data_IF_629001379413
#
_entry.id   IF_629001379413
#
_cell.length_a   1.000
_cell.length_b   1.000
_cell.length_c   1.000
_cell.angle_alpha   90.00
_cell.angle_beta   90.00
_cell.angle_gamma   90.00
#
_symmetry.space_group_name_H-M   'P 1'
#
loop_
_entity.id
_entity.type
_entity.pdbx_description
1 polymer ?
#
# COMPACT_ATOMS: atom_id res chain seq x y z
N UNK A 1 -20.40 -29.20 -3.07
CA UNK A 1 -19.21 -27.91 -2.88
C UNK A 1 -18.73 -28.35 -1.47
N UNK A 2 -17.39 -28.11 -1.20
CA UNK A 2 -17.17 -28.01 0.42
C UNK A 2 -17.30 -26.15 0.37
N UNK A 3 -17.53 -26.60 2.22
CA UNK A 3 -17.74 -24.39 2.47
C UNK A 3 -16.75 -24.37 1.81
N UNK A 4 -16.10 -22.85 1.54
CA UNK A 4 -15.14 -22.02 1.05
C UNK A 4 -14.72 -21.84 3.23
N UNK A 5 -13.55 -22.66 3.19
CA UNK A 5 -13.62 -21.96 4.89
C UNK A 5 -12.43 -20.74 4.86
N UNK A 6 -12.72 -19.67 4.60
CA UNK A 6 -12.22 -18.24 4.44
C UNK A 6 -11.78 -17.75 5.78
N UNK A 7 -10.54 -17.68 6.27
CA UNK A 7 -10.23 -17.25 7.77
C UNK A 7 -9.33 -15.55 7.92
N UNK A 8 -10.37 -14.83 8.88
CA UNK A 8 -10.95 -15.31 10.19
C UNK A 8 -12.39 -15.28 9.24
N UNK A 9 -13.48 -16.38 10.10
CA UNK A 9 -14.74 -16.27 9.87
C UNK A 9 -15.60 -14.72 9.94
N UNK A 10 -16.38 -14.40 8.55
CA UNK A 10 -17.16 -13.66 8.70
C UNK A 10 -18.04 -13.28 9.85
N UNK A 11 -18.79 -13.58 10.61
CA UNK A 11 -19.29 -13.83 12.24
C UNK A 11 -18.22 -13.12 13.11
N UNK A 12 -16.87 -13.34 12.79
CA UNK A 12 -15.45 -12.49 13.64
C UNK A 12 -15.17 -11.68 13.12
N UNK A 13 -15.47 -11.35 11.65
CA UNK A 13 -14.81 -9.78 11.48
C UNK A 13 -16.14 -8.65 11.94
N UNK A 14 -17.27 -9.15 11.57
CA UNK A 14 -18.80 -8.57 11.52
C UNK A 14 -18.58 -8.48 13.48
N UNK A 15 -18.29 -8.73 14.13
CA UNK A 15 -18.23 -9.06 15.67
C UNK A 15 -17.06 -7.66 15.61
N UNK A 16 -15.91 -7.35 15.07
CA UNK A 16 -15.33 -6.56 15.32
C UNK A 16 -15.42 -5.36 15.08
N UNK A 17 -15.91 -5.01 14.14
CA UNK A 17 -16.48 -3.82 13.01
C UNK A 17 -17.77 -3.16 13.61
N UNK A 18 -18.96 -4.25 14.03
CA UNK A 18 -20.38 -3.58 14.63
C UNK A 18 -20.37 -4.03 16.07
N UNK A 19 -19.56 -4.91 16.20
CA UNK A 19 -19.12 -4.68 17.77
C UNK A 19 -20.37 -5.54 18.82
N UNK A 20 -20.01 -6.08 20.19
CA UNK A 20 -21.20 -6.53 20.86
C UNK A 20 -22.50 -5.85 20.44
N UNK A 21 -23.86 -6.40 20.35
CA UNK A 21 -24.97 -5.95 20.20
C UNK A 21 -24.99 -5.62 21.42
N UNK A 22 -25.90 -4.37 21.36
CA UNK A 22 -25.78 -3.65 23.25
C UNK A 22 -26.99 -4.76 23.48
N UNK A 23 -26.30 -5.03 24.79
CA UNK A 23 -27.06 -5.92 26.00
C UNK A 23 -28.51 -5.52 25.86
N UNK A 24 -29.05 -6.04 25.69
CA UNK A 24 -30.83 -6.49 26.27
C UNK A 24 -30.54 -7.00 27.34
N UNK A 25 -31.11 -6.53 28.62
CA UNK A 25 -30.63 -7.57 30.08
C UNK A 25 -31.43 -8.97 29.55
N UNK A 26 -30.34 -10.28 29.29
CA UNK A 26 -30.20 -11.49 29.51
C UNK A 26 -31.81 -12.05 29.33
N UNK A 27 -31.95 -13.09 28.30
CA UNK A 27 -33.11 -14.25 28.67
C UNK A 27 -31.96 -15.86 28.57
N UNK A 28 -31.23 -16.19 29.34
CA UNK A 28 -31.53 -17.51 29.59
C UNK A 28 -29.95 -18.32 28.40
N UNK A 29 -29.53 -19.00 29.30
CA UNK A 29 -28.07 -20.00 28.84
C UNK A 29 -28.33 -20.80 27.64
N UNK A 30 -28.30 -20.21 26.31
CA UNK A 30 -28.34 -21.24 25.46
C UNK A 30 -27.29 -22.18 25.44
N UNK A 31 -27.26 -23.29 25.34
CA UNK A 31 -26.63 -24.94 25.23
C UNK A 31 -25.47 -24.14 24.21
N UNK A 32 -24.12 -24.72 24.02
CA UNK A 32 -23.07 -24.43 23.26
C UNK A 32 -23.00 -25.81 22.78
N UNK A 33 -23.55 -26.48 21.60
CA UNK A 33 -23.70 -27.75 20.74
C UNK A 33 -22.29 -27.75 20.11
N UNK A 34 -21.96 -28.52 20.22
CA UNK A 34 -20.68 -29.37 19.96
C UNK A 34 -20.62 -29.50 18.35
N UNK A 35 -20.05 -28.82 17.14
CA UNK A 35 -20.31 -29.70 16.42
C UNK A 35 -18.45 -29.72 16.04
N UNK A 36 -18.61 -30.90 16.16
CA UNK A 36 -17.23 -31.47 15.94
C UNK A 36 -16.81 -31.73 14.14
N UNK A 37 -15.36 -31.45 13.56
CA UNK A 37 -15.13 -31.74 12.22
C UNK A 37 -13.60 -31.04 12.22
N UNK A 38 -13.02 -32.16 12.25
CA UNK A 38 -11.23 -32.10 12.60
C UNK A 38 -11.01 -31.09 11.64
N UNK A 39 -10.27 -30.11 11.98
CA UNK A 39 -9.45 -29.22 11.77
C UNK A 39 -7.97 -30.19 11.58
N UNK A 40 -7.41 -30.50 10.94
CA UNK A 40 -5.90 -30.55 10.59
C UNK A 40 -5.12 -29.53 11.52
N UNK A 41 -5.00 -30.56 12.66
CA UNK A 41 -4.65 -29.45 13.86
C UNK A 41 -2.74 -28.88 13.51
N UNK A 42 -2.68 -27.66 12.95
CA UNK A 42 -1.47 -27.32 12.94
C UNK A 42 -0.94 -27.37 14.35
N UNK A 43 0.31 -27.59 14.33
CA UNK A 43 0.84 -28.19 15.73
C UNK A 43 1.11 -26.61 16.43
N UNK A 44 0.98 -26.59 18.02
CA UNK A 44 1.69 -25.02 18.61
C UNK A 44 2.83 -24.78 17.96
N UNK A 45 3.70 -25.45 17.38
CA UNK A 45 5.07 -25.59 16.94
C UNK A 45 5.01 -24.99 15.57
N UNK A 46 4.24 -25.11 14.59
CA UNK A 46 4.04 -24.66 13.14
C UNK A 46 3.59 -23.16 13.17
N UNK A 47 3.42 -23.08 14.04
CA UNK A 47 3.14 -21.42 14.58
C UNK A 47 3.42 -20.23 14.76
N UNK A 48 4.74 -21.67 15.92
CA UNK A 48 5.96 -20.53 16.88
C UNK A 48 6.76 -19.33 15.34
N UNK A 49 6.90 -19.85 14.18
CA UNK A 49 8.15 -19.07 13.53
C UNK A 49 6.80 -18.05 12.84
N UNK A 50 5.66 -18.07 12.47
CA UNK A 50 4.85 -16.80 12.02
C UNK A 50 4.91 -15.87 12.58
N UNK A 51 4.29 -16.81 14.79
CA UNK A 51 3.92 -15.58 15.31
C UNK A 51 5.74 -15.02 15.93
N UNK A 52 6.53 -15.35 15.67
CA UNK A 52 8.36 -14.88 16.11
C UNK A 52 8.46 -13.77 15.29
N UNK A 53 8.27 -14.08 14.13
CA UNK A 53 8.65 -13.15 13.09
C UNK A 53 7.48 -11.97 12.89
N UNK A 54 6.41 -12.12 13.14
CA UNK A 54 5.48 -11.59 13.72
C UNK A 54 5.75 -10.07 14.69
N UNK A 55 6.37 -10.54 15.70
CA UNK A 55 6.62 -10.20 17.05
C UNK A 55 7.69 -9.01 16.63
N UNK A 56 8.77 -9.69 15.82
CA UNK A 56 10.13 -9.29 15.44
C UNK A 56 9.40 -8.06 15.02
N UNK A 57 8.52 -7.82 13.28
CA UNK A 57 8.10 -6.65 12.83
C UNK A 57 7.85 -5.77 13.71
N UNK A 58 6.92 -6.13 14.68
CA UNK A 58 6.08 -5.48 15.45
C UNK A 58 7.04 -4.28 16.43
N UNK A 59 7.86 -5.18 17.15
CA UNK A 59 9.22 -4.12 17.62
C UNK A 59 10.17 -3.50 16.72
N UNK A 60 10.21 -4.21 15.25
CA UNK A 60 10.97 -3.30 14.58
C UNK A 60 10.43 -1.83 14.50
N UNK A 61 9.12 -2.41 13.87
CA UNK A 61 8.56 -1.08 13.82
C UNK A 61 7.99 0.03 15.48
N UNK A 62 7.78 -0.44 16.33
CA UNK A 62 8.19 0.12 17.37
C UNK A 62 9.27 1.24 17.67
N UNK A 63 10.61 0.23 17.43
CA UNK A 63 11.76 1.09 17.79
C UNK A 63 12.18 2.36 16.24
N UNK A 64 11.00 2.22 15.22
CA UNK A 64 10.90 3.66 14.39
C UNK A 64 10.87 4.46 14.85
N UNK A 65 9.35 4.37 15.69
CA UNK A 65 8.98 6.04 16.25
C UNK A 65 8.53 7.17 14.96
N UNK A 66 7.09 6.40 14.30
CA UNK A 66 6.90 7.18 13.56
C UNK A 66 6.10 8.32 14.33
N UNK A 67 6.64 10.01 13.43
CA UNK A 67 5.89 11.33 14.11
C UNK A 67 4.33 11.28 13.72
N UNK A 68 3.66 12.17 14.78
CA UNK A 68 2.03 12.07 14.31
C UNK A 68 1.90 13.13 13.25
N UNK A 69 2.73 13.51 11.99
CA UNK A 69 2.51 13.98 10.93
C UNK A 69 1.78 13.49 10.38
N UNK A 70 0.61 13.72 9.48
CA UNK A 70 -0.18 13.29 8.38
C UNK A 70 0.16 13.43 7.24
N UNK A 71 1.15 12.62 6.38
CA UNK A 71 1.64 13.00 5.15
C UNK A 71 0.94 11.53 4.24
N UNK A 72 0.97 11.47 2.95
CA UNK A 72 1.06 10.77 2.00
C UNK A 72 1.90 9.53 2.15
N UNK A 73 0.91 8.12 1.82
CA UNK A 73 1.64 6.93 2.29
C UNK A 73 1.80 6.91 3.37
N UNK A 74 1.04 7.29 4.71
CA UNK A 74 1.22 7.24 6.12
C UNK A 74 -0.17 6.04 6.22
N UNK A 75 0.01 5.33 6.74
CA UNK A 75 -0.50 4.54 7.36
C UNK A 75 -1.14 4.62 9.04
N UNK A 76 -2.68 4.57 9.33
CA UNK A 76 -2.83 5.01 10.31
C UNK A 76 -3.82 4.34 10.55
N UNK A 77 -3.64 3.82 12.41
CA UNK A 77 -4.98 3.52 12.92
C UNK A 77 -6.24 4.90 13.66
N UNK A 78 -7.23 4.32 13.23
CA UNK A 78 -8.09 5.54 13.52
C UNK A 78 -9.15 4.78 14.69
N UNK A 79 -9.36 5.73 15.49
CA UNK A 79 -10.70 4.80 16.69
C UNK A 79 -11.66 5.70 16.15
N UNK A 80 -12.83 4.92 15.62
CA UNK A 80 -14.41 5.34 14.99
C UNK A 80 -14.91 4.54 15.99
N UNK A 81 -15.96 5.09 17.13
CA UNK A 81 -17.06 4.42 18.48
C UNK A 81 -16.15 3.34 18.76
N UNK A 82 -14.90 4.17 19.12
CA UNK A 82 -14.56 2.75 20.36
C UNK A 82 -13.87 1.53 19.43
N UNK A 83 -13.36 1.34 17.96
CA UNK A 83 -13.11 0.32 17.13
C UNK A 83 -11.86 1.38 16.62
N UNK A 84 -11.15 0.28 16.17
CA UNK A 84 -9.82 0.65 15.61
C UNK A 84 -9.73 0.22 13.97
N UNK A 85 -9.90 1.12 13.39
CA UNK A 85 -9.61 1.26 11.76
C UNK A 85 -8.49 1.57 11.42
N UNK A 86 -7.73 0.96 9.64
CA UNK A 86 -6.59 1.26 9.05
C UNK A 86 -7.14 2.23 8.57
N UNK A 87 -6.64 2.96 7.82
CA UNK A 87 -6.25 4.03 7.15
C UNK A 87 -5.21 4.39 6.47
N UNK A 88 -4.82 4.23 5.05
CA UNK A 88 -3.54 4.74 4.21
C UNK A 88 -4.32 6.13 4.04
N UNK A 89 -3.42 6.81 4.17
CA UNK A 89 -3.50 8.48 3.66
C UNK A 89 -2.97 8.67 2.07
N UNK A 90 -3.90 9.02 1.08
CA UNK A 90 -3.42 9.50 0.00
C UNK A 90 -2.54 11.27 0.16
N UNK A 91 -3.89 11.68 0.03
CA UNK A 91 -3.63 13.13 -0.25
C UNK A 91 -4.63 14.00 0.54
N UNK A 92 -3.99 15.34 1.02
CA UNK A 92 -4.39 16.25 1.59
C UNK A 92 -5.56 17.26 0.40
N UNK A 93 -6.69 17.22 0.42
CA UNK A 93 -7.73 18.05 -0.39
C UNK A 93 -8.17 19.52 0.13
N UNK A 94 -8.16 20.49 -0.78
CA UNK A 94 -8.49 21.86 -0.63
C UNK A 94 -8.88 22.02 0.35
N UNK A 95 -10.11 21.64 1.48
CA UNK A 95 -11.01 22.08 2.24
C UNK A 95 -10.19 21.39 3.80
N UNK A 96 -9.22 20.90 3.26
CA UNK A 96 -8.64 20.54 4.60
C UNK A 96 -8.63 19.39 5.35
N UNK A 97 -9.51 18.71 4.01
CA UNK A 97 -9.72 17.00 4.38
C UNK A 97 -8.70 15.74 4.13
N UNK A 98 -8.15 15.17 4.62
CA UNK A 98 -7.38 13.97 4.16
C UNK A 98 -8.23 12.82 3.34
N UNK A 99 -7.61 12.25 2.19
CA UNK A 99 -8.41 11.27 1.12
C UNK A 99 -7.62 10.15 1.67
N UNK A 100 -8.02 8.98 1.69
CA UNK A 100 -7.57 7.94 1.36
C UNK A 100 -8.01 6.65 1.19
N UNK A 101 -7.70 5.54 1.73
CA UNK A 101 -8.16 3.94 1.35
C UNK A 101 -8.45 3.49 3.18
N UNK A 102 -9.34 2.52 3.43
CA UNK A 102 -9.44 1.63 4.15
C UNK A 102 -8.38 0.61 4.21
N UNK A 103 -7.79 0.45 5.89
CA UNK A 103 -6.78 -0.76 5.35
C UNK A 103 -7.39 -1.82 5.98
N UNK A 104 -7.12 -2.71 6.09
CA UNK A 104 -7.39 -4.49 6.97
C UNK A 104 -6.31 -4.99 7.04
N UNK A 105 -6.90 -6.58 8.01
CA UNK A 105 -5.25 -7.35 8.04
C UNK A 105 -6.21 -8.74 7.30
N UNK A 106 -7.51 -9.05 6.76
CA UNK A 106 -7.85 -10.18 6.47
C UNK A 106 -7.25 -10.79 4.75
N UNK A 107 -6.67 -10.89 4.57
CA UNK A 107 -5.89 -11.22 3.24
C UNK A 107 -6.71 -12.45 2.22
N UNK A 108 -8.06 -13.51 3.05
CA UNK A 108 -8.54 -14.49 2.14
C UNK A 108 -9.64 -13.63 2.00
N UNK A 109 -10.01 -12.72 2.28
CA UNK A 109 -11.38 -12.04 1.92
C UNK A 109 -11.16 -11.05 0.66
N UNK A 110 -9.63 -10.95 0.20
CA UNK A 110 -9.19 -9.96 -0.68
C UNK A 110 -10.28 -10.22 -1.90
N UNK A 111 -10.54 -9.00 -3.12
CA UNK A 111 -10.66 -8.77 -4.22
C UNK A 111 -9.57 -8.20 -5.12
N UNK A 112 -10.24 -8.71 -6.18
CA UNK A 112 -9.59 -8.11 -7.31
C UNK A 112 -8.81 -6.09 -6.73
N UNK A 113 -9.89 -5.83 -6.21
CA UNK A 113 -9.35 -4.17 -6.12
C UNK A 113 -8.69 -4.33 -4.54
N UNK A 114 -8.39 -5.20 -3.85
CA UNK A 114 -7.55 -5.19 -2.67
C UNK A 114 -6.33 -5.54 -2.76
N UNK A 115 -5.48 -4.07 -2.56
CA UNK A 115 -3.81 -4.68 -2.47
C UNK A 115 -3.34 -5.02 -1.35
N UNK A 116 -2.52 -6.14 -1.77
CA UNK A 116 -1.81 -6.76 -0.44
C UNK A 116 -0.47 -6.31 -0.21
N UNK A 117 -0.27 -5.62 0.71
CA UNK A 117 1.19 -5.25 1.33
C UNK A 117 2.38 -6.54 2.09
N UNK A 118 3.42 -6.54 1.27
CA UNK A 118 4.30 -7.61 1.11
C UNK A 118 5.73 -7.00 2.22
N UNK A 119 6.16 -7.81 2.66
CA UNK A 119 7.54 -7.25 3.82
C UNK A 119 8.35 -6.32 3.05
N UNK A 120 8.84 -6.51 1.72
CA UNK A 120 8.98 -5.23 1.32
C UNK A 120 8.61 -4.80 0.91
N UNK A 121 6.96 -3.92 1.35
CA UNK A 121 6.36 -2.92 1.33
C UNK A 121 6.78 -2.06 3.09
N UNK A 122 7.57 -3.14 4.31
CA UNK A 122 7.92 -2.45 5.08
C UNK A 122 8.03 -1.10 5.53
N UNK A 123 7.75 -0.27 6.13
CA UNK A 123 7.41 0.00 7.51
C UNK A 123 6.36 0.29 7.64
N UNK A 124 5.24 -1.43 7.91
CA UNK A 124 3.82 -0.75 8.33
C UNK A 124 3.63 -1.79 9.51
N UNK A 125 2.62 -1.78 10.37
CA UNK A 125 1.56 -2.58 11.22
C UNK A 125 1.33 -3.74 10.17
N UNK A 126 1.89 -5.30 10.06
CA UNK A 126 1.22 -6.43 9.48
C UNK A 126 -0.35 -6.39 9.89
N UNK A 127 -0.98 -6.23 10.91
CA UNK A 127 -2.48 -6.15 10.80
C UNK A 127 -3.37 -5.53 9.93
N UNK A 128 -2.70 -4.41 9.12
CA UNK A 128 -3.26 -3.74 8.22
C UNK A 128 -3.10 -4.06 6.61
N UNK A 129 -2.11 -4.96 6.42
CA UNK A 129 -2.00 -5.45 5.31
C UNK A 129 -2.29 -5.34 3.95
N UNK A 130 -3.72 -5.05 3.95
CA UNK A 130 -4.64 -4.70 2.82
C UNK A 130 -5.03 -3.90 2.65
N UNK A 131 -4.64 -3.18 1.04
CA UNK A 131 -5.37 -1.46 1.17
C UNK A 131 -6.49 -1.86 0.76
N UNK A 132 -8.05 -1.20 0.95
CA UNK A 132 -8.89 -1.13 0.05
C UNK A 132 -8.93 -0.58 -0.60
N UNK A 133 -8.36 -0.48 -1.87
CA UNK A 133 -8.22 1.09 -3.07
C UNK A 133 -9.77 1.11 -3.76
N UNK A 134 -10.62 0.04 -3.80
CA UNK A 134 -12.33 0.34 -3.81
C UNK A 134 -12.85 0.71 -2.85
N UNK A 135 -12.51 0.88 -1.45
CA UNK A 135 -13.28 1.88 -0.16
C UNK A 135 -12.34 2.98 -0.12
N UNK A 136 -12.77 3.86 -0.61
CA UNK A 136 -11.70 5.73 -0.42
C UNK A 136 -12.67 6.06 1.19
N UNK A 137 -12.06 6.67 1.64
CA UNK A 137 -12.40 6.83 3.07
C UNK A 137 -11.74 8.73 2.85
N UNK A 138 -12.41 9.76 4.07
CA UNK A 138 -12.01 11.17 3.86
C UNK A 138 -12.19 11.49 5.86
N UNK A 139 -10.78 11.75 5.92
CA UNK A 139 -10.56 12.29 7.18
C UNK A 139 -10.46 13.29 7.09
N UNK A 140 -10.56 13.99 8.48
CA UNK A 140 -10.71 15.32 9.14
C UNK A 140 -9.23 15.54 10.47
N UNK A 141 -8.31 16.04 10.56
CA UNK A 141 -7.74 15.55 11.49
C UNK A 141 -8.29 16.65 12.70
N UNK A 142 -8.78 15.66 13.71
CA UNK A 142 -10.04 16.15 14.66
C UNK A 142 -8.36 15.28 15.67
N UNK A 143 -9.26 16.34 17.27
CA UNK A 143 -8.77 15.64 18.39
C UNK A 143 -9.65 14.58 18.39
N UNK A 144 -11.03 14.09 18.80
CA UNK A 144 -11.73 12.76 18.83
C UNK A 144 -11.06 12.01 17.73
N UNK A 145 -10.30 11.93 16.70
CA UNK A 145 -9.61 10.96 16.03
C UNK A 145 -8.37 10.95 16.93
N UNK A 146 -8.25 10.06 17.80
CA UNK A 146 -6.89 9.14 18.23
C UNK A 146 -6.71 8.64 16.84
N UNK A 147 -5.58 9.24 16.19
CA UNK A 147 -4.96 8.32 15.32
C UNK A 147 -3.66 8.53 15.63
N UNK A 148 -3.22 7.16 15.09
CA UNK A 148 -1.72 6.88 15.30
C UNK A 148 -1.08 6.37 13.78
N UNK A 149 -0.08 6.74 14.02
CA UNK A 149 0.79 6.56 13.11
C UNK A 149 1.87 5.43 12.76
N UNK A 150 1.39 4.25 11.96
CA UNK A 150 1.42 2.22 12.20
C UNK A 150 2.21 2.44 10.87
N UNK A 151 2.44 2.87 10.11
CA UNK A 151 3.29 2.49 8.76
C UNK A 151 3.74 3.82 8.07
N UNK A 152 4.58 3.79 6.89
CA UNK A 152 4.89 4.58 5.77
C UNK A 152 5.30 4.13 4.55
N UNK A 153 3.97 3.95 3.58
CA UNK A 153 4.59 3.55 2.07
C UNK A 153 5.71 4.00 1.93
N UNK A 154 6.29 3.41 0.67
CA UNK A 154 6.86 4.15 -0.42
C UNK A 154 6.11 4.94 -1.22
N UNK A 155 6.57 5.57 -1.90
CA UNK A 155 5.76 6.56 -2.78
C UNK A 155 5.32 5.60 -4.04
N UNK A 156 6.35 4.82 -4.57
CA UNK A 156 6.34 3.69 -5.48
C UNK A 156 4.84 2.84 -5.42
N UNK A 157 4.71 2.42 -4.45
CA UNK A 157 4.00 1.48 -3.48
C UNK A 157 2.82 2.27 -3.52
N UNK A 158 2.39 3.79 -2.90
CA UNK A 158 1.52 4.51 -2.95
C UNK A 158 1.10 4.39 -4.71
N UNK A 159 1.97 5.29 -5.50
CA UNK A 159 1.32 4.91 -6.47
C UNK A 159 0.89 3.98 -7.60
N UNK A 160 1.69 2.67 -7.12
CA UNK A 160 0.63 1.33 -7.53
C UNK A 160 -0.75 1.22 -7.42
N UNK A 161 -0.77 1.55 -5.81
CA UNK A 161 -2.59 1.37 -5.29
C UNK A 161 -3.04 2.95 -5.69
N UNK A 162 -3.02 3.89 -6.10
CA UNK A 162 -3.39 4.74 -6.98
C UNK A 162 -3.82 4.17 -8.16
N UNK A 163 -3.15 4.02 -8.50
CA UNK A 163 -3.13 2.79 -10.28
C UNK A 163 -4.50 1.92 -10.17
N UNK A 164 -4.58 1.33 -8.85
CA UNK A 164 -5.77 -0.04 -8.89
C UNK A 164 -7.16 0.57 -9.00
N UNK A 165 -7.32 1.91 -7.31
CA UNK A 165 -8.26 2.80 -7.29
C UNK A 165 -8.59 3.46 -8.47
N UNK A 166 -7.76 4.14 -9.37
CA UNK A 166 -8.27 4.61 -10.67
C UNK A 166 -8.74 3.80 -11.57
N UNK A 167 -8.39 2.29 -12.04
CA UNK A 167 -8.91 1.58 -12.52
C UNK A 167 -10.06 1.01 -12.04
N UNK A 168 -10.20 0.96 -10.38
CA UNK A 168 -11.51 0.31 -10.01
C UNK A 168 -12.71 1.36 -10.85
N UNK A 169 -12.22 3.51 -10.26
CA UNK A 169 -13.24 3.85 -10.61
C UNK A 169 -13.35 4.09 -11.70
N UNK A 170 -12.59 3.92 -13.08
CA UNK A 170 -12.61 3.97 -14.05
C UNK A 170 -13.91 2.77 -14.32
N UNK A 171 -13.48 1.50 -13.99
CA UNK A 171 -14.91 0.23 -14.19
C UNK A 171 -16.09 1.01 -13.88
N UNK A 172 -16.17 1.58 -12.79
CA UNK A 172 -17.41 2.06 -11.94
C UNK A 172 -18.01 2.98 -13.12
N UNK A 173 -17.84 3.61 -13.95
CA UNK A 173 -18.54 4.70 -15.14
C UNK A 173 -18.64 4.23 -16.47
N UNK A 174 -17.93 2.41 -16.58
CA UNK A 174 -18.25 1.86 -17.65
C UNK A 174 -16.98 2.77 -18.78
N UNK A 175 -15.95 3.25 -18.28
CA UNK A 175 -14.69 3.68 -19.20
C UNK A 175 -13.71 2.36 -19.19
N UNK A 176 -13.51 2.29 -20.45
CA UNK A 176 -12.28 0.92 -21.12
C UNK A 176 -11.39 1.12 -20.00
N UNK A 177 -11.18 -0.17 -18.70
CA UNK A 177 -10.49 -0.16 -17.76
C UNK A 177 -9.44 -0.79 -18.38
N UNK A 178 -8.17 -0.23 -17.94
CA UNK A 178 -6.71 -1.59 -18.02
C UNK A 178 -7.86 -3.08 -17.98
N UNK A 179 -6.74 -3.83 -18.94
CA UNK A 179 -7.15 -5.45 -18.96
C UNK A 179 -7.14 -5.77 -17.52
N UNK A 180 -7.89 -5.96 -16.60
CA UNK A 180 -8.13 -6.83 -15.55
C UNK A 180 -7.58 -8.02 -16.06
N UNK A 181 -6.61 -9.53 -16.14
CA UNK A 181 -6.60 -10.50 -16.44
C UNK A 181 -7.78 -11.23 -15.94
N UNK A 182 -8.30 -11.93 -16.66
CA UNK A 182 -9.45 -12.25 -16.50
C UNK A 182 -9.44 -13.72 -15.63
N UNK A 183 -9.56 -13.65 -14.63
CA UNK A 183 -8.71 -14.83 -13.56
C UNK A 183 -10.14 -15.16 -13.08
N UNK A 184 -10.83 -16.34 -13.29
CA UNK A 184 -11.92 -16.74 -12.56
C UNK A 184 -12.15 -16.24 -11.40
N UNK A 185 -13.19 -16.29 -10.51
CA UNK A 185 -13.23 -16.01 -9.29
C UNK A 185 -13.09 -17.32 -8.31
N UNK A 186 -12.00 -16.57 -7.47
CA UNK A 186 -11.96 -17.73 -6.25
C UNK A 186 -11.08 -17.30 -4.87
N UNK A 187 -12.55 -16.77 -4.30
CA UNK A 187 -12.29 -16.68 -2.67
C UNK A 187 -10.78 -17.37 -2.40
N UNK A 188 -10.12 -16.47 -1.51
CA UNK A 188 -8.80 -16.93 -0.48
C UNK A 188 -7.59 -17.02 -1.66
N UNK A 189 -7.21 -17.01 -3.18
CA UNK A 189 -6.84 -17.03 -3.72
C UNK A 189 -6.22 -15.29 -4.16
N UNK A 190 -4.84 -15.34 -3.86
CA UNK A 190 -3.83 -13.66 -4.27
C UNK A 190 -3.43 -14.36 -5.64
N UNK A 191 -3.31 -13.24 -6.29
CA UNK A 191 -2.67 -13.22 -7.62
C UNK A 191 -1.87 -12.18 -7.79
N UNK A 192 -0.96 -12.42 -8.59
CA UNK A 192 -0.20 -10.95 -9.26
C UNK A 192 -0.64 -10.65 -10.51
N UNK A 193 -0.86 -9.29 -10.38
CA UNK A 193 -1.50 -8.55 -11.29
C UNK A 193 -0.47 -7.49 -11.79
N UNK A 194 -0.52 -7.12 -13.41
CA UNK A 194 -0.09 -5.71 -13.60
C UNK A 194 -1.14 -4.91 -13.66
N UNK A 195 -0.18 -3.63 -13.27
CA UNK A 195 -1.23 -2.04 -13.39
C UNK A 195 -0.61 -0.99 -13.64
N UNK A 196 -1.34 -0.25 -15.08
CA UNK A 196 -1.13 0.87 -15.51
C UNK A 196 -0.07 0.81 -16.19
N UNK A 197 0.38 -0.68 -16.65
CA UNK A 197 1.31 -0.81 -17.47
C UNK A 197 2.88 -0.78 -17.13
N UNK A 198 2.89 -0.48 -15.62
CA UNK A 198 4.23 -0.30 -15.19
C UNK A 198 4.51 -0.57 -13.68
N UNK A 199 3.18 -1.33 -13.00
CA UNK A 199 3.27 -1.49 -11.68
C UNK A 199 2.69 -3.18 -11.71
N UNK A 200 3.44 -3.83 -10.39
CA UNK A 200 2.95 -5.15 -10.41
C UNK A 200 2.58 -5.09 -8.61
N UNK A 201 1.39 -5.59 -8.47
CA UNK A 201 0.62 -5.43 -7.26
C UNK A 201 0.09 -7.16 -6.99
N UNK A 202 0.12 -7.99 -5.72
CA UNK A 202 -0.91 -8.77 -5.12
C UNK A 202 -2.18 -8.65 -5.18
N UNK A 203 -3.01 -8.70 -5.76
CA UNK A 203 -4.75 -8.25 -5.49
C UNK A 203 -5.11 -9.92 -5.17
N UNK A 204 -6.66 -10.07 -4.54
CA UNK A 204 -7.60 -11.57 -4.61
C UNK A 204 -7.94 -11.49 -6.18
N UNK A 205 -8.55 -12.20 -6.34
CA UNK A 205 -9.17 -12.27 -7.10
C UNK A 205 -10.63 -11.96 -7.58
N UNK A 206 -11.33 -11.47 -8.46
CA UNK A 206 -12.76 -11.04 -9.31
C UNK A 206 -13.47 -11.96 -8.58
N UNK A 207 -14.76 -11.23 -7.70
CA UNK A 207 -15.94 -11.62 -7.31
C UNK A 207 -16.79 -12.09 -8.36
N UNK A 208 -17.43 -13.48 -7.76
CA UNK A 208 -18.24 -14.09 -8.49
C UNK A 208 -19.48 -13.54 -8.40
N UNK A 209 -20.15 -13.54 -9.69
CA UNK A 209 -21.55 -12.58 -9.93
C UNK A 209 -22.90 -12.81 -9.11
N UNK A 210 -22.64 -14.27 -8.19
CA UNK A 210 -24.02 -14.77 -7.19
C UNK A 210 -23.42 -15.32 -6.19
N UNK A 211 -23.43 -15.40 -4.85
CA UNK A 211 -23.10 -16.36 -4.14
C UNK A 211 -21.68 -15.61 -3.38
N UNK A 212 -21.07 -14.96 -3.88
CA UNK A 212 -19.45 -14.65 -3.07
C UNK A 212 -19.54 -14.08 -1.42
N UNK A 213 -19.27 -14.80 -0.37
CA UNK A 213 -19.29 -14.25 0.54
C UNK A 213 -18.49 -12.87 0.49
N UNK A 214 -17.22 -13.38 -0.02
CA UNK A 214 -17.02 -11.65 0.04
C UNK A 214 -17.16 -10.04 -0.13
N UNK A 215 -18.92 -10.56 -0.70
CA UNK A 215 -19.81 -9.08 -1.27
C UNK A 215 -20.11 -8.67 0.23
N UNK A 216 -20.60 -9.69 1.34
CA UNK A 216 -20.90 -9.27 2.77
C UNK A 216 -19.81 -8.15 3.36
N UNK A 217 -18.58 -9.25 2.95
CA UNK A 217 -17.57 -8.59 3.79
C UNK A 217 -17.35 -7.04 3.32
N UNK A 218 -17.48 -6.90 2.03
CA UNK A 218 -17.49 -5.69 1.36
C UNK A 218 -18.29 -5.00 1.97
N UNK A 219 -19.38 -5.43 1.99
CA UNK A 219 -20.49 -4.49 2.91
C UNK A 219 -20.32 -3.78 4.09
N UNK A 220 -19.82 -4.70 5.35
CA UNK A 220 -19.26 -4.74 6.33
C UNK A 220 -18.15 -3.61 6.54
N UNK A 221 -17.17 -2.94 5.31
CA UNK A 221 -16.36 -2.25 5.30
C UNK A 221 -16.73 -1.17 5.14
N UNK A 222 -17.65 -0.80 3.91
CA UNK A 222 -18.45 0.01 3.59
C UNK A 222 -19.53 0.59 4.61
N UNK A 223 -20.03 -0.09 5.42
CA UNK A 223 -20.81 0.33 6.65
C UNK A 223 -19.39 1.32 8.05
N UNK A 224 -18.56 0.85 7.61
CA UNK A 224 -17.66 1.00 8.99
C UNK A 224 -16.89 2.59 8.03
N UNK A 225 -16.50 2.50 6.81
CA UNK A 225 -16.36 3.86 6.07
C UNK A 225 -17.70 4.86 6.08
N UNK A 226 -18.90 4.69 6.26
CA UNK A 226 -20.01 5.12 5.90
C UNK A 226 -19.87 6.22 7.65
N UNK A 227 -19.87 5.26 8.47
CA UNK A 227 -19.18 5.75 9.98
C UNK A 227 -18.36 6.84 10.28
N UNK A 228 -17.56 6.10 9.82
CA UNK A 228 -15.94 7.23 9.75
C UNK A 228 -16.16 8.50 9.13
N UNK A 229 -17.32 8.70 8.08
CA UNK A 229 -16.98 9.81 7.23
C UNK A 229 -18.10 10.48 7.99
N UNK A 230 -19.45 10.24 8.91
CA UNK A 230 -20.21 10.70 9.66
C UNK A 230 -19.43 10.96 11.07
N UNK A 231 -18.67 10.66 11.24
CA UNK A 231 -17.93 11.02 12.62
C UNK A 231 -16.74 12.44 12.46
N UNK A 232 -16.62 12.23 11.14
CA UNK A 232 -15.36 13.40 10.77
C UNK A 232 -16.34 14.52 9.95
N UNK A 233 -18.04 14.64 9.88
CA UNK A 233 -18.61 15.55 9.62
C UNK A 233 -18.73 16.46 10.71
N UNK A 234 -17.96 17.91 9.73
CA UNK A 234 -17.80 18.62 11.30
C UNK A 234 -19.50 19.66 12.05
N UNK A 235 -19.87 19.36 13.46
CA UNK A 235 -20.55 19.89 14.20
C UNK A 235 -20.92 21.22 13.90
N UNK A 236 -21.04 21.75 12.57
CA UNK A 236 -21.46 23.02 11.83
C UNK A 236 -22.98 23.26 11.87
N UNK A 237 -23.96 22.44 12.39
CA UNK A 237 -25.04 23.20 12.33
C UNK A 237 -25.72 22.99 13.76
N UNK A 238 -25.03 22.90 14.53
CA UNK A 238 -25.77 23.14 16.09
C UNK A 238 -25.13 24.46 16.40
N UNK A 239 -24.73 26.20 16.05
CA UNK A 239 -24.31 26.76 16.84
C UNK A 239 -24.83 28.06 15.71
N UNK A 240 -25.82 27.97 15.45
CA UNK A 240 -26.48 29.34 14.45
C UNK A 240 -27.56 29.55 15.45
N UNK A 241 -27.55 30.66 16.48
CA UNK A 241 -28.38 31.30 17.62
C UNK A 241 -29.16 31.84 16.42
N UNK A 242 -30.57 31.46 16.33
CA UNK A 242 -31.53 32.06 15.41
C UNK A 242 -31.38 33.66 15.97
N UNK A 243 -30.64 34.72 14.92
CA UNK A 243 -31.18 36.38 15.10
C UNK A 243 -32.96 36.28 14.83
N UNK A 244 -33.42 36.85 15.56
CA UNK A 244 -34.94 37.00 15.46
C UNK A 244 -35.07 38.43 14.47
N UNK A 245 -34.94 38.24 13.37
CA UNK A 245 -35.49 39.28 12.52
C UNK A 245 -36.55 39.58 13.10
N UNK A 246 -36.28 41.34 13.62
CA UNK A 246 -37.57 42.31 13.34
C UNK A 246 -36.90 43.35 12.30
N UNK A 247 -38.05 43.85 11.18
CA UNK A 247 -37.75 44.41 10.32
C UNK A 247 -37.21 46.02 9.85
N UNK A 248 -37.38 46.73 9.09
CA UNK A 248 -36.34 47.89 8.61
C UNK A 248 -36.70 49.13 9.15
N UNK A 249 -36.61 50.25 9.23
CA UNK A 249 -36.77 51.42 8.82
C UNK A 249 -35.58 52.75 8.94
N UNK A 250 -35.90 53.19 7.72
CA UNK A 250 -35.03 54.73 7.92
C UNK A 250 -33.82 54.70 7.43
N UNK A 251 -33.78 55.66 6.24
CA UNK A 251 -32.11 55.72 5.06
C UNK A 251 -31.51 56.94 6.22
N UNK A 252 -30.25 57.12 6.15
CA UNK A 252 -29.44 58.38 7.03
C UNK A 252 -27.25 57.76 5.96
N UNK A 253 -27.29 58.67 5.05
CA UNK A 253 -26.00 59.39 4.84
C UNK A 253 -24.98 59.52 5.29
N UNK A 254 -23.82 59.02 4.51
CA UNK A 254 -22.52 59.77 4.94
C UNK A 254 -21.63 59.22 5.52
N UNK A 255 -20.33 58.74 4.39
CA UNK A 255 -19.09 58.61 4.70
C UNK A 255 -18.78 58.93 6.00
N UNK A 256 -17.59 58.49 6.93
CA UNK A 256 -16.18 58.54 7.48
C UNK A 256 -15.33 57.28 7.05
N UNK A 257 -14.02 57.64 7.36
CA UNK A 257 -12.95 56.81 7.18
C UNK A 257 -12.95 55.94 8.55
N UNK A 258 -13.09 54.43 8.74
CA UNK A 258 -12.42 54.17 9.91
C UNK A 258 -11.65 53.10 9.63
N UNK A 259 -10.58 52.79 9.45
CA UNK A 259 -9.51 51.93 8.97
C UNK A 259 -9.74 51.07 11.13
N UNK A 260 -9.89 49.87 11.09
CA UNK A 260 -9.82 49.08 11.90
C UNK A 260 -9.38 47.42 11.43
N UNK A 261 -8.32 46.98 11.70
CA UNK A 261 -8.16 46.05 11.35
C UNK A 261 -8.33 44.43 12.05
N UNK A 262 -9.22 43.51 11.62
CA UNK A 262 -9.50 42.29 11.86
C UNK A 262 -8.72 41.17 10.80
N UNK A 263 -7.74 41.01 10.78
CA UNK A 263 -7.08 39.90 10.62
C UNK A 263 -6.74 39.28 11.22
N UNK A 264 -6.98 38.21 11.61
CA UNK A 264 -6.32 37.00 12.58
C UNK A 264 -4.58 36.80 12.34
N UNK A 265 -3.97 36.45 12.88
CA UNK A 265 -2.36 35.78 12.96
C UNK A 265 -2.13 34.89 11.81
N UNK A 266 -3.06 34.10 11.09
CA UNK A 266 -2.59 33.53 9.85
C UNK A 266 -2.57 34.66 8.77
N UNK A 267 -4.19 35.60 8.73
CA UNK A 267 -3.73 36.49 7.71
C UNK A 267 -2.63 37.38 7.02
N UNK A 268 -1.72 37.71 8.71
CA UNK A 268 -0.63 38.15 8.42
C UNK A 268 0.55 37.23 7.84
N UNK A 269 0.38 36.44 7.81
CA UNK A 269 1.59 35.35 7.45
C UNK A 269 1.86 35.15 6.30
N UNK A 270 0.59 35.48 5.61
CA UNK A 270 0.20 34.57 4.06
C UNK A 270 0.51 35.73 2.89
N UNK A 271 0.41 37.38 3.84
CA UNK A 271 0.30 38.27 3.13
C UNK A 271 1.80 38.62 3.12
N UNK A 272 2.75 38.08 4.18
CA UNK A 272 4.70 38.23 3.68
C UNK A 272 5.27 36.85 2.73
N UNK A 273 4.68 36.26 2.70
CA UNK A 273 5.21 35.33 0.99
C UNK A 273 4.64 35.35 0.38
N UNK A 274 3.51 36.58 0.02
CA UNK A 274 2.95 36.75 -1.21
C UNK A 274 3.01 38.41 -1.79
N UNK A 275 3.97 38.49 -1.57
CA UNK A 275 4.60 40.22 -2.70
C UNK A 275 4.86 39.71 -3.85
N UNK A 276 4.53 40.22 -4.80
CA UNK A 276 4.89 40.54 -6.28
C UNK A 276 4.06 39.38 -7.55
N UNK A 277 3.08 40.04 -8.39
CA UNK A 277 2.67 39.57 -8.94
C UNK A 277 3.07 39.21 -10.25
N UNK A 278 2.39 38.28 -11.20
CA UNK A 278 3.11 38.47 -12.84
C UNK A 278 3.45 36.16 -12.79
N UNK A 279 3.03 36.18 -13.94
CA UNK A 279 2.76 34.91 -14.23
C UNK A 279 3.59 33.72 -14.13
N UNK A 280 3.60 32.71 -14.17
CA UNK A 280 4.70 31.62 -15.18
C UNK A 280 4.12 30.34 -15.14
N UNK A 281 3.56 29.73 -16.70
CA UNK A 281 3.68 29.10 -17.70
C UNK A 281 5.66 28.47 -17.46
N UNK A 282 5.45 27.05 -17.17
CA UNK A 282 6.56 26.64 -17.49
C UNK A 282 8.04 25.86 -16.54
N UNK A 283 7.94 24.76 -16.95
CA UNK A 283 9.47 24.13 -16.90
C UNK A 283 10.12 23.90 -15.97
N UNK A 284 9.33 22.70 -14.89
CA UNK A 284 10.54 21.91 -14.00
C UNK A 284 9.91 20.52 -14.02
N UNK A 285 10.10 20.30 -15.53
CA UNK A 285 9.28 18.77 -15.88
C UNK A 285 10.60 17.54 -15.55
N UNK A 286 11.83 18.35 -16.16
CA UNK A 286 12.75 17.08 -16.05
C UNK A 286 14.12 16.78 -15.22
N UNK A 287 14.28 17.62 -13.74
CA UNK A 287 15.17 18.11 -12.86
C UNK A 287 14.77 16.84 -12.09
N UNK A 288 13.68 16.16 -11.60
CA UNK A 288 12.82 15.77 -10.63
C UNK A 288 13.12 14.28 -11.14
N UNK A 289 12.96 13.99 -12.27
CA UNK A 289 12.55 12.44 -13.09
C UNK A 289 14.18 11.87 -12.87
N UNK A 290 15.44 12.78 -12.44
CA UNK A 290 16.88 12.16 -12.38
C UNK A 290 17.00 11.78 -10.94
N UNK A 291 16.19 12.77 -10.36
CA UNK A 291 16.76 12.45 -8.61
C UNK A 291 16.14 10.95 -8.21
N UNK A 292 14.90 10.26 -8.63
CA UNK A 292 13.95 9.34 -8.37
C UNK A 292 15.19 7.86 -9.16
N UNK A 293 15.67 8.19 -10.13
CA UNK A 293 16.54 6.99 -10.63
C UNK A 293 17.50 6.99 -9.57
N UNK A 294 18.25 7.93 -9.01
CA UNK A 294 19.34 7.40 -8.38
C UNK A 294 19.45 6.66 -7.22
N UNK A 295 18.28 7.14 -6.11
CA UNK A 295 18.22 6.05 -5.17
C UNK A 295 17.12 4.81 -5.31
N UNK A 296 17.34 4.56 -5.89
CA UNK A 296 16.90 3.28 -6.65
C UNK A 296 17.70 2.34 -6.32
N UNK A 297 19.33 2.34 -6.56
CA UNK A 297 20.38 1.99 -6.83
C UNK A 297 21.28 1.42 -5.14
N UNK A 298 20.97 2.54 -4.28
CA UNK A 298 21.78 1.96 -3.05
C UNK A 298 20.86 1.31 -2.07
N UNK A 299 19.35 0.18 -2.61
CA UNK A 299 18.76 -0.52 -1.68
C UNK A 299 19.15 -1.73 -2.16
N UNK A 300 19.74 -2.31 -2.55
CA UNK A 300 19.64 -3.94 -3.18
C UNK A 300 21.58 -4.52 -2.70
N UNK A 301 21.96 -3.30 -2.15
CA UNK A 301 23.75 -3.85 -1.86
C UNK A 301 24.07 -3.79 -0.50
N UNK A 302 23.11 -4.32 0.37
CA UNK A 302 23.38 -4.62 1.98
C UNK A 302 23.04 -5.49 2.41
N UNK A 303 23.02 -7.23 1.87
CA UNK A 303 23.02 -7.95 3.22
C UNK A 303 23.26 -9.33 2.08
N UNK A 304 24.78 -9.84 2.39
CA UNK A 304 25.92 -10.80 2.16
C UNK A 304 25.50 -11.79 3.20
N UNK A 305 24.95 -12.67 3.20
CA UNK A 305 25.46 -14.38 3.33
C UNK A 305 24.46 -14.75 5.20
N UNK A 306 24.13 -15.37 4.94
CA UNK A 306 23.18 -16.96 5.69
C UNK A 306 23.23 -18.08 4.91
N UNK A 307 23.73 -18.90 4.36
CA UNK A 307 23.19 -19.86 4.00
C UNK A 307 23.81 -21.20 4.94
N UNK A 308 22.64 -22.00 4.65
CA UNK A 308 22.64 -23.37 5.29
C UNK A 308 21.20 -24.77 4.83
N UNK A 309 21.76 -25.84 4.25
CA UNK A 309 21.27 -26.42 3.13
C UNK A 309 20.27 -26.84 2.87
N UNK A 310 19.63 -27.13 1.99
CA UNK A 310 18.66 -27.44 1.16
C UNK A 310 18.11 -28.78 2.10
N UNK A 311 16.69 -28.84 2.24
CA UNK A 311 15.93 -29.99 2.04
C UNK A 311 14.58 -29.33 2.07
N UNK A 312 13.85 -30.44 1.46
CA UNK A 312 12.28 -30.01 1.05
C UNK A 312 11.65 -29.14 1.46
N UNK A 313 11.21 -28.21 1.59
CA UNK A 313 9.79 -27.35 1.81
C UNK A 313 9.20 -27.43 0.98
N UNK A 314 7.98 -28.76 0.29
CA UNK A 314 7.40 -28.67 -0.34
C UNK A 314 5.95 -27.91 0.58
N UNK A 315 5.66 -26.61 0.87
CA UNK A 315 4.95 -25.84 0.99
C UNK A 315 3.74 -26.26 0.08
N UNK A 316 2.41 -27.40 0.04
CA UNK A 316 1.08 -27.28 -0.29
C UNK A 316 0.08 -26.06 -1.30
N UNK A 317 1.32 -25.99 -2.42
CA UNK A 317 0.32 -25.20 -3.28
C UNK A 317 -0.71 -25.81 -3.63
N UNK A 318 -2.49 -25.90 -3.68
CA UNK A 318 -3.17 -26.91 -3.90
C UNK A 318 -3.39 -26.46 -5.70
N UNK A 319 -2.55 -27.11 -6.45
CA UNK A 319 -2.97 -27.48 -7.92
C UNK A 319 -3.07 -26.02 -9.01
N UNK A 320 -1.75 -25.79 -9.20
CA UNK A 320 -1.61 -24.67 -10.63
C UNK A 320 -0.93 -26.09 -11.63
N UNK A 321 -1.30 -25.99 -12.81
CA UNK A 321 -0.58 -26.74 -13.78
C UNK A 321 1.14 -25.82 -13.85
N UNK A 322 1.41 -26.77 -13.99
CA UNK A 322 3.30 -26.24 -13.99
C UNK A 322 3.35 -25.02 -15.43
N UNK A 323 3.22 -23.96 -15.14
CA UNK A 323 3.49 -22.72 -15.67
C UNK A 323 5.22 -22.73 -16.06
N UNK A 324 5.94 -23.42 -16.43
CA UNK A 324 7.57 -23.23 -16.50
C UNK A 324 7.64 -21.95 -16.32
N UNK A 325 8.14 -20.64 -15.36
CA UNK A 325 8.67 -19.71 -15.76
C UNK A 325 9.39 -19.40 -16.59
N UNK A 326 9.57 -18.47 -17.82
CA UNK A 326 10.34 -18.27 -18.49
C UNK A 326 11.41 -17.82 -17.51
N UNK A 327 12.88 -18.25 -17.95
CA UNK A 327 14.03 -17.91 -17.34
C UNK A 327 13.49 -16.55 -17.68
N UNK A 328 14.47 -15.14 -17.02
CA UNK A 328 14.80 -14.63 -17.49
C UNK A 328 16.31 -13.97 -18.19
N UNK A 329 16.00 -13.87 -20.05
CA UNK A 329 16.59 -13.87 -20.97
C UNK A 329 18.14 -13.15 -20.46
N UNK A 330 19.46 -13.57 -19.87
CA UNK A 330 20.70 -13.24 -20.38
C UNK A 330 21.23 -12.87 -21.33
N UNK A 331 21.44 -11.76 -21.60
CA UNK A 331 22.21 -11.32 -23.28
C UNK A 331 23.81 -11.52 -23.05
N UNK A 332 24.45 -11.74 -22.09
CA UNK A 332 25.77 -12.12 -21.93
C UNK A 332 26.47 -12.82 -20.48
N UNK A 333 27.12 -13.96 -20.31
CA UNK A 333 27.83 -14.74 -18.95
C UNK A 333 29.25 -13.57 -19.02
N UNK A 334 29.29 -13.91 -17.91
CA UNK A 334 30.77 -12.78 -17.51
C UNK A 334 31.67 -13.65 -16.74
N UNK A 335 32.37 -14.27 -16.85
CA UNK A 335 33.75 -14.50 -15.47
C UNK A 335 34.62 -13.24 -15.30
N UNK A 336 34.98 -13.03 -14.20
CA UNK A 336 35.66 -11.66 -13.68
C UNK A 336 37.60 -13.14 -12.89
N UNK A 337 38.25 -12.38 -13.36
CA UNK A 337 39.66 -12.75 -12.91
C UNK A 337 39.66 -12.86 -11.32
N UNK A 338 40.49 -13.88 -11.13
CA UNK A 338 40.64 -14.21 -9.73
C UNK A 338 41.52 -13.04 -8.83
N UNK A 339 40.77 -12.25 -8.00
CA UNK A 339 41.50 -11.16 -7.52
C UNK A 339 40.78 -9.76 -7.73
N UNK A 340 39.90 -9.84 -8.75
CA UNK A 340 39.24 -8.51 -9.33
C UNK A 340 38.72 -7.73 -8.18
N UNK A 341 38.75 -6.65 -8.18
CA UNK A 341 38.22 -5.57 -7.34
C UNK A 341 36.69 -5.66 -7.62
N UNK A 342 35.60 -5.47 -6.73
CA UNK A 342 34.02 -5.43 -6.77
C UNK A 342 33.87 -3.93 -7.39
N UNK A 343 34.53 -3.06 -6.29
CA UNK A 343 34.14 -2.09 -7.45
C UNK A 343 35.05 -1.65 -8.57
N UNK A 344 35.81 -2.08 -9.03
CA UNK A 344 36.51 -2.04 -10.24
C UNK A 344 35.31 -2.80 -11.37
N UNK A 345 35.17 -4.06 -11.00
CA UNK A 345 34.21 -4.87 -11.68
C UNK A 345 32.96 -4.04 -11.82
N UNK A 346 32.06 -3.24 -10.63
CA UNK A 346 30.98 -2.81 -10.99
C UNK A 346 31.76 -1.12 -12.13
N UNK A 347 32.52 -0.62 -12.14
CA UNK A 347 32.51 0.33 -12.76
C UNK A 347 32.81 0.08 -14.38
N UNK A 348 33.53 -0.85 -14.57
CA UNK A 348 33.51 -2.02 -15.77
C UNK A 348 31.69 -1.84 -16.71
N UNK A 349 31.33 -2.62 -15.29
CA UNK A 349 29.78 -2.90 -15.62
C UNK A 349 28.82 -1.68 -16.02
N UNK A 350 29.07 -0.35 -15.01
CA UNK A 350 28.64 0.49 -15.89
C UNK A 350 28.83 1.60 -16.94
N UNK A 351 30.19 1.44 -17.47
CA UNK A 351 30.67 1.63 -18.55
C UNK A 351 30.23 0.70 -20.02
N UNK A 352 30.27 -0.39 -19.83
CA UNK A 352 29.63 -1.08 -20.43
C UNK A 352 28.11 -1.40 -20.85
N UNK A 353 27.26 -0.78 -19.95
CA UNK A 353 25.81 -0.74 -20.05
C UNK A 353 25.01 -2.04 -19.73
N UNK A 354 26.18 -2.50 -18.90
CA UNK A 354 25.63 -4.39 -18.01
C UNK A 354 24.85 -4.06 -16.68
N UNK A 355 23.71 -4.85 -16.83
CA UNK A 355 23.27 -4.93 -15.47
C UNK A 355 23.18 -6.38 -14.83
N UNK A 356 23.68 -6.94 -13.45
CA UNK A 356 23.91 -8.17 -13.52
C UNK A 356 22.46 -8.74 -13.35
N UNK A 357 21.89 -9.83 -13.95
CA UNK A 357 20.51 -10.86 -13.77
C UNK A 357 20.94 -11.82 -12.81
N UNK A 358 21.77 -12.58 -12.57
CA UNK A 358 22.10 -13.74 -11.84
C UNK A 358 23.56 -13.59 -11.59
N UNK A 359 24.30 -14.74 -10.63
CA UNK A 359 25.34 -14.86 -10.18
C UNK A 359 25.80 -14.30 -8.96
N UNK A 360 27.30 -15.07 -8.88
CA UNK A 360 27.91 -15.76 -9.34
C UNK A 360 27.34 -17.39 -9.08
N UNK A 361 27.34 -18.14 -10.47
CA UNK A 361 26.77 -19.48 -10.38
C UNK A 361 27.60 -20.99 -9.76
N UNK A 362 27.89 -21.63 -10.24
CA UNK A 362 28.43 -22.75 -9.41
C UNK A 362 29.73 -22.50 -9.94
N UNK A 363 30.04 -22.09 -11.42
CA UNK A 363 31.14 -21.84 -12.68
C UNK A 363 32.16 -20.46 -11.89
N UNK A 364 31.21 -19.37 -10.71
CA UNK A 364 31.88 -18.60 -10.97
C UNK A 364 31.31 -17.37 -12.31
N UNK A 365 29.89 -17.40 -12.82
CA UNK A 365 29.93 -17.05 -13.79
C UNK A 365 28.76 -16.01 -13.72
N UNK A 366 28.50 -14.76 -14.09
CA UNK A 366 27.29 -13.75 -13.75
C UNK A 366 26.95 -13.24 -14.91
N UNK A 367 25.64 -13.86 -15.13
CA UNK A 367 24.34 -13.84 -15.80
C UNK A 367 24.49 -12.00 -15.97
N UNK A 368 24.30 -11.23 -17.13
CA UNK A 368 24.44 -9.72 -17.38
C UNK A 368 23.30 -9.71 -18.70
N UNK A 369 22.47 -8.17 -18.59
CA UNK A 369 21.47 -7.78 -19.56
C UNK A 369 22.68 -6.66 -20.05
N UNK A 370 22.27 -6.63 -20.80
CA UNK A 370 23.11 -5.41 -21.62
C UNK A 370 22.03 -4.48 -22.42
N UNK A 371 22.46 -2.63 -22.15
CA UNK A 371 21.17 -2.16 -22.30
C UNK A 371 21.83 -1.70 -24.10
N UNK A 372 23.12 -2.25 -24.32
CA UNK A 372 23.03 -1.93 -25.91
C UNK A 372 24.19 -3.45 -25.93
N UNK A 373 23.61 -4.65 -26.43
CA UNK A 373 24.57 -5.49 -26.68
C UNK A 373 25.85 -5.83 -27.64
N UNK A 374 25.96 -5.16 -28.14
CA UNK A 374 27.26 -4.94 -29.16
C UNK A 374 28.12 -4.30 -28.97
N UNK A 375 28.00 -3.23 -28.46
CA UNK A 375 28.99 -1.93 -27.60
C UNK A 375 29.25 -2.56 -26.47
N UNK A 376 28.68 -2.93 -25.26
CA UNK A 376 28.83 -3.96 -24.25
C UNK A 376 29.57 -4.75 -24.15
N UNK A 377 28.99 -6.16 -25.13
CA UNK A 377 30.19 -6.92 -25.27
C UNK A 377 31.57 -6.82 -25.77
N UNK A 378 31.89 -5.76 -26.40
CA UNK A 378 32.95 -5.30 -27.07
C UNK A 378 33.68 -4.51 -26.26
N UNK A 379 33.24 -3.69 -24.77
CA UNK A 379 33.71 -3.41 -24.02
C UNK A 379 34.04 -4.15 -22.71
N UNK A 380 33.77 -4.89 -22.44
CA UNK A 380 33.42 -6.55 -21.73
C UNK A 380 34.55 -7.44 -22.04
N UNK A 381 34.85 -7.56 -23.21
CA UNK A 381 35.87 -8.68 -24.53
C UNK A 381 37.28 -7.96 -24.40
N UNK A 382 37.12 -6.53 -24.22
CA UNK A 382 38.49 -5.62 -24.34
C UNK A 382 38.91 -4.92 -22.77
N UNK A 383 38.26 -5.55 -21.71
CA UNK A 383 38.69 -5.31 -20.17
C UNK A 383 39.77 -6.37 -19.67
N UNK A 384 40.60 -5.82 -19.22
CA UNK A 384 41.83 -6.18 -18.71
C UNK A 384 41.45 -7.36 -17.00
N UNK A 385 39.82 -7.10 -16.58
CA UNK A 385 39.15 -7.79 -15.57
C UNK A 385 38.27 -8.91 -16.04
N UNK A 386 37.93 -9.29 -17.12
CA UNK A 386 37.64 -10.00 -17.44
C UNK A 386 38.59 -11.22 -17.77
N UNK A 387 37.96 -12.72 -17.58
CA UNK A 387 38.53 -13.96 -17.61
C UNK A 387 38.03 -14.05 -18.98
N UNK A 388 36.90 -14.37 -19.06
CA UNK A 388 35.70 -14.63 -20.13
C UNK A 388 34.35 -14.11 -20.20
N UNK A 389 33.94 -13.94 -21.15
CA UNK A 389 32.32 -13.46 -21.97
C UNK A 389 32.05 -13.85 -23.31
N UNK A 390 30.74 -15.14 -22.73
CA UNK A 390 29.92 -15.81 -23.42
C UNK A 390 28.62 -15.28 -23.70
N UNK A 391 27.95 -15.71 -25.06
CA UNK A 391 26.54 -15.23 -24.93
C UNK A 391 26.40 -16.49 -24.53
N UNK A 392 25.03 -16.33 -24.05
CA UNK A 392 24.02 -17.48 -23.45
C UNK A 392 23.56 -18.60 -24.91
#
# INVERSE_FOLDING_TARGET
MRPLDLWPPLAHIRSTLEGPPARRPAAGPAREGEAGAAADACGPADLLLPLTELARRREALAARGFGARWAPGRLLSVLCEGRMLGVLLDRLLPDGRWQGWLAAGETDWAGAWDVLLEPQDEPFEPLFGVVQAWNPVTLVPAPPLCARVLGELSATRLAAIRAVADEWAAQRVGAPAGTVQATPPAPGQIALRGVAGCFTVLTGTPLAAEGDPRADYQGLYQQAARRLAQSAAPAALAGRPQARSAAPSGPGRMRSNGREDDAGPLGRFLRRLGGGGGGFRGTWGPALAVLALVLVVQNAGLLPGLHGPAEDDAMRLRDAPPTTPAAPQADALVRWKAGTDIAEATRLLQTAGAQAVAGPDGQGRWSLRLLQPRDGLAVLRSSPLVQSVETP
#
